data_IF_596518112036
#
_entry.id   IF_596518112036
#
_cell.length_a   1.000
_cell.length_b   1.000
_cell.length_c   1.000
_cell.angle_alpha   90.00
_cell.angle_beta   90.00
_cell.angle_gamma   90.00
#
_symmetry.space_group_name_H-M   'P 1'
#
loop_
_entity.id
_entity.type
_entity.pdbx_description
1 polymer ?
#
# COMPACT_ATOMS: atom_id res chain seq x y z
N UNK A 1 -6.64 -10.21 -6.43
CA UNK A 1 -5.67 -11.09 -6.54
C UNK A 1 -5.01 -10.58 -5.16
N UNK A 2 -4.43 -10.79 -4.22
CA UNK A 2 -4.24 -10.55 -2.38
C UNK A 2 -2.82 -11.03 -2.66
N UNK A 3 -1.72 -10.28 -2.45
CA UNK A 3 0.18 -10.74 -2.38
C UNK A 3 0.43 -9.97 -1.67
N UNK A 4 1.51 -10.78 -0.76
CA UNK A 4 2.11 -10.89 0.49
C UNK A 4 3.67 -10.24 -0.02
N UNK A 5 3.76 -9.05 0.57
CA UNK A 5 4.57 -8.08 -0.15
C UNK A 5 5.78 -8.52 1.31
N UNK A 6 5.78 -9.03 2.60
CA UNK A 6 6.62 -8.63 3.46
C UNK A 6 5.87 -9.38 4.74
N UNK A 7 6.07 -10.33 5.32
CA UNK A 7 6.01 -11.20 6.45
C UNK A 7 7.07 -11.00 7.45
N UNK A 8 7.00 -10.16 8.06
CA UNK A 8 7.64 -9.99 9.40
C UNK A 8 7.01 -10.07 10.79
N UNK A 9 7.17 -11.10 11.73
CA UNK A 9 6.80 -11.62 12.83
C UNK A 9 5.73 -11.42 13.23
N UNK A 10 4.63 -12.07 12.37
CA UNK A 10 2.81 -11.88 12.39
C UNK A 10 2.38 -10.78 12.29
N UNK A 11 3.35 -9.37 11.43
CA UNK A 11 2.95 -8.63 11.05
C UNK A 11 2.88 -8.34 9.36
N UNK A 12 2.12 -9.20 8.37
CA UNK A 12 1.85 -9.21 7.42
C UNK A 12 1.12 -8.08 6.41
N UNK A 13 1.89 -7.77 6.25
CA UNK A 13 1.56 -6.28 4.82
C UNK A 13 1.16 -7.23 3.49
N UNK A 14 -0.01 -7.08 3.36
CA UNK A 14 -1.13 -7.46 1.84
C UNK A 14 -1.15 -6.54 1.03
N UNK A 15 -1.11 -6.44 -0.33
CA UNK A 15 -1.53 -5.32 -1.26
C UNK A 15 -2.66 -6.24 -2.04
N UNK A 16 -3.28 -5.43 -2.99
CA UNK A 16 -4.37 -5.12 -3.83
C UNK A 16 -4.33 -4.40 -5.09
N UNK A 17 -3.68 -4.46 -6.14
CA UNK A 17 -3.47 -3.87 -7.27
C UNK A 17 -4.78 -4.07 -8.01
N UNK A 18 -5.13 -2.54 -8.85
CA UNK A 18 -6.11 -2.38 -9.85
C UNK A 18 -5.66 -1.75 -11.07
N UNK A 19 -6.02 -2.02 -12.14
CA UNK A 19 -5.62 -1.47 -13.57
C UNK A 19 -6.66 -1.25 -13.89
N UNK A 20 -8.05 -1.55 -13.96
CA UNK A 20 -8.59 -0.96 -14.77
C UNK A 20 -9.54 0.54 -15.15
N UNK A 21 -9.24 1.29 -14.30
CA UNK A 21 -9.78 2.79 -14.50
C UNK A 21 -8.84 3.44 -14.15
N UNK A 22 -8.34 3.63 -12.67
CA UNK A 22 -7.74 4.28 -11.88
C UNK A 22 -6.26 3.56 -11.99
N UNK A 23 -4.94 3.48 -11.49
CA UNK A 23 -3.71 2.79 -11.22
C UNK A 23 -4.17 2.89 -9.48
N UNK A 24 -4.96 2.19 -8.67
CA UNK A 24 -4.56 2.39 -7.43
C UNK A 24 -4.37 1.20 -6.94
N UNK A 25 -3.71 1.41 -5.48
CA UNK A 25 -2.91 0.26 -4.54
C UNK A 25 -4.03 0.40 -3.34
N UNK A 26 -3.68 -0.74 -2.53
CA UNK A 26 -4.52 -1.50 -1.63
C UNK A 26 -3.62 -2.06 -0.80
N UNK A 27 -2.95 -1.25 0.02
CA UNK A 27 -2.25 -1.92 1.46
C UNK A 27 -2.88 -2.70 2.67
N UNK A 28 -2.75 -3.87 3.57
CA UNK A 28 -3.16 -3.60 4.59
C UNK A 28 -2.32 -4.24 5.45
N UNK A 29 -1.93 -3.14 6.33
CA UNK A 29 -1.04 -3.66 7.23
C UNK A 29 -1.74 -3.75 8.83
N UNK A 30 -0.95 -5.05 10.06
CA UNK A 30 -1.27 -4.76 11.17
C UNK A 30 -0.59 -3.41 12.03
N UNK A 31 0.41 -3.29 11.62
CA UNK A 31 1.34 -2.12 12.52
C UNK A 31 1.05 -0.42 11.34
N UNK A 32 1.20 0.15 12.18
CA UNK A 32 0.77 1.85 11.64
C UNK A 32 2.12 1.98 10.83
N UNK A 33 1.87 2.40 9.18
CA UNK A 33 2.80 2.62 8.42
C UNK A 33 2.71 3.79 7.94
N UNK A 34 3.46 4.66 8.15
CA UNK A 34 3.46 6.13 8.25
C UNK A 34 3.29 6.58 6.04
N UNK A 35 3.10 7.03 5.92
CA UNK A 35 2.93 7.69 4.18
C UNK A 35 4.12 7.23 3.82
N UNK A 36 5.40 8.06 4.38
CA UNK A 36 6.49 7.69 3.83
C UNK A 36 7.30 6.51 3.65
N UNK A 37 6.89 5.36 4.33
CA UNK A 37 7.14 4.12 4.31
C UNK A 37 6.18 3.45 3.19
N UNK A 38 4.97 3.69 3.36
CA UNK A 38 3.86 3.08 1.88
C UNK A 38 4.50 3.87 0.56
N UNK A 39 5.00 4.89 0.39
CA UNK A 39 6.10 5.25 -0.36
C UNK A 39 6.99 4.33 -1.07
N UNK A 40 8.00 4.06 0.11
CA UNK A 40 9.23 3.04 -0.21
C UNK A 40 8.59 1.71 -0.75
N UNK A 41 7.43 1.27 0.16
CA UNK A 41 7.32 0.03 -0.04
C UNK A 41 6.62 -0.12 -1.87
N UNK A 42 5.92 0.90 -2.24
CA UNK A 42 5.14 0.82 -3.45
C UNK A 42 6.32 1.07 -4.78
N UNK A 43 7.45 1.76 -4.12
CA UNK A 43 8.78 1.89 -5.59
C UNK A 43 9.86 0.87 -5.24
N UNK A 44 9.42 -0.12 -4.24
CA UNK A 44 10.25 -1.30 -3.91
C UNK A 44 9.04 -2.91 -5.47
N UNK A 45 8.26 -2.84 -4.78
CA UNK A 45 7.58 -3.51 -5.40
C UNK A 45 7.23 -3.30 -6.92
N UNK A 46 6.81 -1.92 -7.24
CA UNK A 46 7.20 -1.58 -8.93
C UNK A 46 7.97 -1.21 -9.46
N UNK A 47 8.80 -1.72 -8.77
CA UNK A 47 10.52 -1.43 -9.47
C UNK A 47 10.68 0.01 -10.76
N UNK A 48 9.55 0.95 -10.24
CA UNK A 48 9.25 2.11 -11.33
C UNK A 48 9.54 3.16 -10.40
N UNK A 49 9.97 4.41 -11.18
CA UNK A 49 10.70 5.98 -10.76
C UNK A 49 9.38 6.60 -10.79
N UNK A 50 8.20 6.28 -10.20
CA UNK A 50 6.93 6.61 -10.31
C UNK A 50 7.16 8.57 -9.53
N UNK A 51 7.09 9.47 -9.80
CA UNK A 51 7.34 10.57 -9.48
C UNK A 51 6.36 10.95 -8.12
N UNK A 52 7.02 11.00 -6.76
CA UNK A 52 5.99 10.61 -5.52
C UNK A 52 5.14 11.75 -5.50
N UNK A 53 5.28 12.67 -6.61
CA UNK A 53 4.30 13.96 -6.19
C UNK A 53 2.91 13.55 -6.68
N UNK A 54 2.89 12.61 -7.21
CA UNK A 54 1.47 12.25 -8.29
C UNK A 54 0.79 11.07 -6.97
N UNK A 55 1.43 10.60 -6.14
CA UNK A 55 0.81 9.60 -5.50
C UNK A 55 0.30 10.14 -4.22
N UNK A 56 -1.03 9.95 -4.21
CA UNK A 56 -2.56 10.35 -2.86
C UNK A 56 -2.19 9.53 -1.83
N UNK A 57 -2.26 9.15 -0.66
CA UNK A 57 -2.26 8.61 0.11
C UNK A 57 -3.08 8.89 1.24
N UNK A 58 -4.22 7.75 0.73
CA UNK A 58 -5.04 7.80 2.23
C UNK A 58 -5.24 7.17 3.28
N UNK A 59 -5.34 7.02 4.95
CA UNK A 59 -5.67 5.59 5.41
C UNK A 59 -7.25 5.83 6.19
N UNK A 60 -7.31 4.25 6.16
CA UNK A 60 -8.59 3.98 6.85
C UNK A 60 -8.56 2.86 7.94
N UNK A 61 -8.80 2.99 9.11
CA UNK A 61 -8.78 1.47 10.06
C UNK A 61 -10.24 0.70 9.88
N UNK A 62 -9.78 -0.54 9.39
CA UNK A 62 -10.61 -1.41 9.34
C UNK A 62 -10.92 -2.14 10.72
N UNK A 63 -12.30 -2.73 10.98
CA UNK A 63 -12.93 -3.41 12.00
C UNK A 63 -11.42 -4.85 11.73
N UNK A 64 -10.75 -5.29 12.75
CA UNK A 64 -9.63 -6.23 13.26
C UNK A 64 -8.46 -5.73 13.19
N UNK A 65 -8.27 -4.54 13.54
CA UNK A 65 -6.76 -3.67 13.93
C UNK A 65 -6.25 -3.82 12.66
N UNK A 66 -6.72 -3.81 11.31
CA UNK A 66 -6.01 -3.32 9.82
C UNK A 66 -6.10 -2.52 9.68
N UNK A 67 -4.87 -2.09 9.02
CA UNK A 67 -4.88 -0.38 8.75
C UNK A 67 -5.02 -0.84 7.40
N UNK A 68 -5.76 0.06 6.67
CA UNK A 68 -6.23 0.03 5.12
C UNK A 68 -5.22 1.36 4.80
N UNK A 69 -4.57 1.51 3.28
CA UNK A 69 -4.09 2.22 3.01
C UNK A 69 -4.59 2.65 1.63
N UNK A 70 -5.07 3.01 0.83
CA UNK A 70 -5.59 3.62 -0.33
C UNK A 70 -4.53 4.59 -0.80
N UNK A 71 -3.79 4.17 -2.20
CA UNK A 71 -3.02 4.72 -3.26
C UNK A 71 -3.47 5.16 -3.85
N UNK A 72 -3.15 6.07 -4.71
CA UNK A 72 -3.95 6.30 -5.91
C UNK A 72 -2.89 7.22 -6.19
N UNK A 73 -2.36 6.62 -7.51
CA UNK A 73 -1.20 6.97 -8.50
C UNK A 73 -1.82 7.81 -9.31
N UNK A 74 -1.63 9.41 -9.71
CA UNK A 74 -1.97 10.57 -10.95
C UNK A 74 -1.39 10.12 -11.83
#
# INVERSE_FOLDING_TARGET
MKEIILSIYDNYIYYKISFIRNKYYIIYSKKYLTKLNIKYIIKNILKKNYYFNNIKINYINIKNNYKKYYILIK
#
